data_IF_932200264903
#
_entry.id   IF_932200264903
#
_cell.length_a   1.000
_cell.length_b   1.000
_cell.length_c   1.000
_cell.angle_alpha   90.00
_cell.angle_beta   90.00
_cell.angle_gamma   90.00
#
_symmetry.space_group_name_H-M   'P 1'
#
loop_
_entity.id
_entity.type
_entity.pdbx_description
1 polymer ?
#
# COMPACT_ATOMS: atom_id res chain seq x y z
N UNK A 1 -56.22 40.71 20.71
CA UNK A 1 -55.65 40.67 19.05
C UNK A 1 -53.85 40.67 20.35
N UNK A 2 -52.78 40.38 20.28
CA UNK A 2 -52.52 39.60 19.24
C UNK A 2 -51.80 38.77 20.04
N UNK A 3 -51.48 37.42 18.98
CA UNK A 3 -50.30 36.02 19.26
C UNK A 3 -49.77 36.38 17.46
N UNK A 4 -48.63 35.63 17.61
CA UNK A 4 -47.77 34.99 18.12
C UNK A 4 -45.83 35.01 18.11
N UNK A 5 -45.79 34.61 19.29
CA UNK A 5 -44.75 32.99 19.06
C UNK A 5 -44.41 33.13 17.92
N UNK A 6 -43.16 32.87 17.52
CA UNK A 6 -42.00 32.84 16.75
C UNK A 6 -41.12 31.85 17.48
N UNK A 7 -41.59 30.60 17.55
CA UNK A 7 -40.80 29.30 17.93
C UNK A 7 -39.57 28.95 16.80
N UNK A 8 -38.52 28.03 16.92
CA UNK A 8 -38.18 27.70 15.52
C UNK A 8 -36.87 27.96 15.31
N UNK A 9 -35.53 27.05 15.84
CA UNK A 9 -34.69 26.22 15.15
C UNK A 9 -33.94 26.83 14.64
N UNK A 10 -32.57 26.92 14.91
CA UNK A 10 -31.40 27.16 14.20
C UNK A 10 -31.02 26.00 14.30
N UNK A 11 -31.53 25.30 13.21
CA UNK A 11 -31.29 23.85 12.55
C UNK A 11 -29.42 23.79 12.64
N UNK A 12 -28.57 23.44 13.21
CA UNK A 12 -27.24 22.84 12.92
C UNK A 12 -27.14 22.43 11.11
N UNK A 13 -26.44 23.78 10.47
CA UNK A 13 -25.48 23.58 8.95
C UNK A 13 -24.38 22.69 9.41
N UNK A 14 -24.34 20.96 10.01
CA UNK A 14 -23.95 20.15 9.26
C UNK A 14 -23.85 20.22 8.18
N UNK A 15 -22.65 21.13 7.66
CA UNK A 15 -22.41 20.55 6.14
C UNK A 15 -21.21 19.04 6.26
N UNK A 16 -22.21 18.45 5.99
CA UNK A 16 -21.39 16.50 5.79
C UNK A 16 -20.97 16.78 4.44
N UNK A 17 -19.26 17.14 4.74
CA UNK A 17 -18.28 17.15 4.05
C UNK A 17 -18.45 15.44 3.23
N UNK A 18 -19.36 15.53 2.09
CA UNK A 18 -19.14 15.07 1.17
C UNK A 18 -17.76 14.31 0.62
N UNK A 19 -16.79 13.30 1.39
CA UNK A 19 -16.48 13.10 1.02
C UNK A 19 -16.79 12.57 -0.96
N UNK A 20 -16.55 12.77 -1.87
CA UNK A 20 -16.74 12.33 -3.14
C UNK A 20 -15.84 11.35 -3.23
N UNK A 21 -17.06 10.14 -3.65
CA UNK A 21 -16.36 9.09 -4.16
C UNK A 21 -15.04 8.77 -5.37
N UNK A 22 -14.21 8.55 -4.97
CA UNK A 22 -12.83 8.66 -6.21
C UNK A 22 -13.73 8.31 -7.59
N UNK A 23 -13.25 8.54 -8.67
CA UNK A 23 -13.67 8.39 -10.35
C UNK A 23 -12.97 7.28 -9.94
N UNK A 24 -13.84 6.48 -11.40
CA UNK A 24 -13.11 5.82 -11.72
C UNK A 24 -11.56 5.67 -12.73
N UNK A 25 -11.40 7.07 -13.00
CA UNK A 25 -9.97 7.05 -13.11
C UNK A 25 -9.24 7.24 -12.28
N UNK A 26 -9.64 7.83 -10.99
CA UNK A 26 -8.59 8.27 -9.72
C UNK A 26 -8.04 6.50 -9.66
N UNK A 27 -9.05 5.40 -9.56
CA UNK A 27 -9.41 3.74 -8.94
C UNK A 27 -8.38 3.50 -10.34
N UNK A 28 -8.22 3.18 -11.62
CA UNK A 28 -7.84 2.71 -12.01
C UNK A 28 -6.05 3.44 -12.50
N UNK A 29 -5.77 4.86 -11.91
CA UNK A 29 -4.37 5.10 -12.11
C UNK A 29 -4.00 5.02 -10.77
N UNK A 30 -4.60 4.55 -9.43
CA UNK A 30 -4.11 4.15 -8.41
C UNK A 30 -3.48 2.77 -8.07
N UNK A 31 -4.58 1.90 -9.06
CA UNK A 31 -3.85 0.48 -9.42
C UNK A 31 -3.07 0.14 -9.77
N UNK A 32 -2.84 0.95 -11.40
CA UNK A 32 -1.48 1.31 -11.85
C UNK A 32 -0.13 1.88 -10.94
N UNK A 33 -0.51 2.77 -10.59
CA UNK A 33 0.49 3.49 -9.62
C UNK A 33 1.40 2.10 -8.56
N UNK A 34 0.16 1.22 -7.87
CA UNK A 34 0.34 0.30 -7.30
C UNK A 34 1.26 -0.79 -7.39
N UNK A 35 0.78 -1.05 -8.74
CA UNK A 35 1.74 -2.25 -9.95
C UNK A 35 3.13 -1.81 -10.07
N UNK A 36 3.08 -0.54 -10.59
CA UNK A 36 4.40 -0.42 -10.38
C UNK A 36 5.32 -0.15 -9.62
N UNK A 37 5.15 0.48 -8.02
CA UNK A 37 5.50 0.33 -7.09
C UNK A 37 6.00 -1.19 -6.40
N UNK A 38 5.09 -1.94 -6.42
CA UNK A 38 5.25 -3.65 -6.36
C UNK A 38 6.13 -3.92 -7.35
N UNK A 39 6.18 -3.63 -8.55
CA UNK A 39 7.43 -4.38 -9.71
C UNK A 39 8.51 -4.21 -9.06
N UNK A 40 9.09 -2.46 -8.88
CA UNK A 40 9.95 -2.17 -8.43
C UNK A 40 10.49 -2.61 -6.99
N UNK A 41 9.65 -2.62 -6.28
CA UNK A 41 10.11 -3.62 -4.94
C UNK A 41 10.58 -5.05 -5.58
N UNK A 42 9.60 -5.66 -6.24
CA UNK A 42 10.23 -7.37 -6.80
C UNK A 42 12.11 -6.90 -6.94
N UNK A 43 12.10 -5.76 -8.23
CA UNK A 43 13.43 -6.11 -8.80
C UNK A 43 14.80 -5.35 -7.81
N UNK A 44 13.81 -4.72 -6.96
CA UNK A 44 14.93 -4.38 -5.50
C UNK A 44 15.47 -5.47 -5.18
N UNK A 45 14.58 -6.16 -4.20
CA UNK A 45 14.69 -7.74 -3.81
C UNK A 45 15.24 -8.32 -4.17
N UNK A 46 15.15 -8.43 -5.72
CA UNK A 46 16.09 -9.42 -6.56
C UNK A 46 17.53 -9.20 -7.05
N UNK A 47 17.78 -7.81 -7.18
CA UNK A 47 19.32 -7.31 -6.93
C UNK A 47 19.73 -7.35 -4.78
N UNK A 48 18.95 -7.53 -4.34
CA UNK A 48 19.99 -7.22 -2.99
C UNK A 48 19.76 -8.76 -2.56
N UNK A 49 19.17 -10.11 -3.39
CA UNK A 49 19.59 -11.23 -2.86
C UNK A 49 19.77 -12.10 -3.95
N UNK A 50 20.60 -11.24 -4.66
CA UNK A 50 21.33 -11.74 -6.12
C UNK A 50 20.53 -12.79 -6.99
N UNK A 51 19.21 -12.69 -7.08
CA UNK A 51 18.46 -14.15 -7.02
C UNK A 51 16.95 -13.29 -8.16
N UNK A 52 17.21 -13.56 -9.58
CA UNK A 52 16.30 -13.59 -10.88
C UNK A 52 14.73 -12.85 -10.13
N UNK A 53 14.52 -12.15 -10.76
CA UNK A 53 13.35 -11.46 -9.84
C UNK A 53 11.93 -12.18 -10.35
N UNK A 54 11.93 -12.64 -11.45
CA UNK A 54 11.81 -13.86 -11.63
C UNK A 54 11.43 -15.36 -10.27
N UNK A 55 12.27 -15.77 -9.79
CA UNK A 55 12.22 -16.39 -8.41
C UNK A 55 11.36 -15.42 -7.68
N UNK A 56 11.52 -14.44 -7.44
CA UNK A 56 11.52 -13.60 -6.34
C UNK A 56 9.77 -13.63 -6.46
N UNK A 57 8.88 -13.57 -7.81
CA UNK A 57 7.35 -13.40 -8.47
C UNK A 57 6.99 -14.60 -7.62
N UNK A 58 7.92 -15.64 -7.98
CA UNK A 58 7.18 -17.05 -7.70
C UNK A 58 7.54 -17.76 -6.59
N UNK A 59 7.51 -16.92 -5.62
CA UNK A 59 7.67 -17.30 -4.01
C UNK A 59 6.79 -16.25 -3.64
N UNK A 60 6.24 -15.12 -4.00
CA UNK A 60 4.85 -14.13 -3.41
C UNK A 60 4.08 -15.42 -3.37
N UNK A 61 2.82 -15.40 -2.59
CA UNK A 61 1.74 -16.42 -2.53
C UNK A 61 0.59 -15.53 -3.20
N UNK A 62 -0.09 -16.41 -4.46
CA UNK A 62 -1.38 -15.47 -5.26
C UNK A 62 -2.32 -14.91 -4.40
N UNK A 63 -2.15 -15.08 -3.08
CA UNK A 63 -3.29 -13.75 -2.28
C UNK A 63 -2.67 -12.89 -1.32
N UNK A 64 -3.51 -11.66 -2.30
CA UNK A 64 -2.75 -10.42 -2.17
C UNK A 64 -2.88 -10.02 -0.29
N UNK A 65 -2.21 -10.53 0.60
CA UNK A 65 -2.30 -10.07 2.18
C UNK A 65 -1.52 -10.43 3.16
N UNK A 66 -0.56 -10.10 2.32
CA UNK A 66 0.87 -9.88 3.57
C UNK A 66 1.04 -8.49 3.63
N UNK A 67 0.57 -8.35 4.97
CA UNK A 67 1.16 -6.86 5.03
C UNK A 67 2.34 -6.41 5.41
N UNK A 68 3.59 -7.75 5.71
CA UNK A 68 4.42 -7.01 5.37
C UNK A 68 5.12 -8.10 4.58
N UNK A 69 5.62 -7.83 3.24
CA UNK A 69 6.18 -8.73 2.41
C UNK A 69 7.51 -8.73 2.37
N UNK A 70 8.56 -7.99 2.91
CA UNK A 70 9.45 -8.05 3.26
C UNK A 70 10.10 -9.26 4.09
N UNK A 71 9.71 -9.18 5.42
CA UNK A 71 10.12 -10.38 6.50
C UNK A 71 9.53 -11.32 5.70
N UNK A 72 8.79 -11.88 5.06
CA UNK A 72 8.07 -12.93 4.20
C UNK A 72 8.75 -13.53 3.35
N UNK A 73 9.24 -12.32 2.33
CA UNK A 73 10.00 -12.54 1.06
C UNK A 73 11.65 -12.72 2.03
N UNK A 74 12.35 -12.29 2.79
CA UNK A 74 13.54 -12.66 3.34
C UNK A 74 13.49 -14.32 4.15
N UNK A 75 12.64 -14.02 4.66
CA UNK A 75 12.52 -15.66 4.91
C UNK A 75 12.05 -17.07 4.11
N UNK A 76 11.31 -16.62 2.99
CA UNK A 76 11.39 -17.48 1.84
C UNK A 76 12.63 -17.62 1.12
N UNK A 77 13.44 -16.76 0.61
CA UNK A 77 14.16 -16.59 -0.15
C UNK A 77 15.47 -17.37 0.55
N UNK A 78 15.95 -17.16 2.06
CA UNK A 78 16.64 -17.87 2.90
C UNK A 78 15.85 -19.51 2.86
N UNK A 79 14.80 -20.01 3.15
CA UNK A 79 14.39 -21.32 3.35
C UNK A 79 14.32 -21.63 1.70
N UNK A 80 14.11 -21.62 0.11
CA UNK A 80 14.04 -22.19 -0.86
C UNK A 80 14.75 -21.91 -1.78
N UNK A 81 15.52 -21.05 -1.60
CA UNK A 81 16.72 -20.34 -2.74
C UNK A 81 17.77 -20.17 -2.15
N UNK A 82 18.33 -19.64 -1.54
CA UNK A 82 19.75 -19.64 -0.59
C UNK A 82 19.59 -18.82 0.77
N UNK A 83 20.43 -19.20 1.65
CA UNK A 83 20.63 -18.15 3.02
C UNK A 83 20.66 -16.40 2.57
N UNK A 84 20.30 -15.46 3.18
CA UNK A 84 20.55 -14.46 3.39
C UNK A 84 21.85 -13.80 4.46
N UNK A 85 22.56 -13.66 4.39
CA UNK A 85 23.23 -12.71 5.29
C UNK A 85 22.62 -10.91 6.38
N UNK A 86 22.99 -10.99 7.20
CA UNK A 86 22.10 -10.08 8.10
C UNK A 86 21.99 -8.66 7.22
N UNK A 87 22.94 -8.30 6.47
CA UNK A 87 22.78 -6.82 5.80
C UNK A 87 21.93 -7.13 4.45
N UNK A 88 21.39 -8.08 3.99
CA UNK A 88 20.55 -8.52 2.45
C UNK A 88 19.34 -8.41 3.72
N UNK A 89 19.09 -9.09 4.55
CA UNK A 89 18.07 -9.15 5.70
C UNK A 89 17.47 -7.66 5.48
N UNK A 90 18.16 -6.96 6.74
CA UNK A 90 17.81 -5.51 6.43
C UNK A 90 17.73 -4.78 5.10
N UNK A 91 18.37 -5.00 3.96
CA UNK A 91 18.15 -4.28 3.27
C UNK A 91 16.73 -4.31 2.33
N UNK A 92 16.13 -5.75 2.64
CA UNK A 92 15.15 -5.73 2.20
C UNK A 92 14.00 -5.51 3.23
N UNK A 93 14.27 -5.93 4.75
CA UNK A 93 13.27 -4.94 5.36
C UNK A 93 13.22 -3.30 5.11
N UNK A 94 14.48 -2.54 4.96
CA UNK A 94 14.26 -0.95 4.34
C UNK A 94 13.38 -1.08 3.25
N UNK A 95 13.74 -1.81 1.74
CA UNK A 95 13.13 -2.06 0.97
C UNK A 95 11.17 -1.79 0.72
N UNK A 96 11.01 -2.76 1.50
CA UNK A 96 9.32 -3.00 1.95
C UNK A 96 9.04 -2.00 2.59
N UNK A 97 9.78 -0.76 3.72
CA UNK A 97 9.47 0.48 3.96
C UNK A 97 9.04 0.96 2.89
N UNK A 98 10.32 1.52 2.52
CA UNK A 98 9.95 2.13 1.05
C UNK A 98 8.73 1.81 0.33
N UNK A 99 8.56 0.69 0.04
CA UNK A 99 7.51 0.04 -0.55
C UNK A 99 6.13 0.99 -0.03
N UNK A 100 5.72 0.50 1.38
CA UNK A 100 5.01 1.20 1.94
C UNK A 100 4.61 2.31 2.05
N UNK A 101 5.79 2.97 1.93
CA UNK A 101 5.46 4.53 1.92
C UNK A 101 5.13 5.24 0.82
N UNK A 102 5.86 4.43 -0.40
CA UNK A 102 5.24 4.88 -1.51
C UNK A 102 3.78 4.76 -1.70
N UNK A 103 3.47 3.14 -1.35
CA UNK A 103 1.59 3.27 -1.25
C UNK A 103 1.04 3.84 -0.79
N UNK A 104 1.27 4.05 0.36
CA UNK A 104 0.42 5.08 1.37
C UNK A 104 0.67 6.65 0.90
N UNK A 105 1.51 7.17 -0.17
CA UNK A 105 1.51 8.26 -0.83
C UNK A 105 0.95 8.57 -2.18
N UNK A 106 0.74 6.96 -3.09
CA UNK A 106 -0.19 7.03 -3.88
C UNK A 106 -1.43 7.32 -3.35
N UNK A 107 -1.93 7.03 -2.38
CA UNK A 107 -3.51 7.08 -2.15
C UNK A 107 -3.58 7.98 -1.72
N UNK A 108 -3.13 8.96 -1.20
CA UNK A 108 -3.56 10.39 -1.04
C UNK A 108 -3.51 11.84 -2.11
N UNK A 109 -2.91 10.75 -2.79
CA UNK A 109 -2.79 11.63 -4.65
C UNK A 109 -4.20 11.49 -5.29
#
# INVERSE_FOLDING_TARGET
>A
MARPALALALWLTWTVALAQAPSAAEVAKQASDARHIEAAFIERVARIADVPAARIRALLPGQARIAERGPWLAQAIGKQIRPLGQAEVGAILEADLARRKSLAASRRR
#
